data_IF_471059804179
#
_entry.id   IF_471059804179
#
_cell.length_a   1.000
_cell.length_b   1.000
_cell.length_c   1.000
_cell.angle_alpha   90.00
_cell.angle_beta   90.00
_cell.angle_gamma   90.00
#
_symmetry.space_group_name_H-M   'P 1'
#
loop_
_entity.id
_entity.type
_entity.pdbx_description
1 polymer ?
#
# COMPACT_ATOMS: atom_id res chain seq x y z
N UNK A 1 -3.52 4.93 14.60
CA UNK A 1 -2.43 4.17 13.78
C UNK A 1 -1.33 5.29 13.78
N UNK A 2 -0.04 5.23 13.98
CA UNK A 2 0.80 6.02 13.15
C UNK A 2 1.56 5.68 12.41
N UNK A 3 2.65 6.13 11.39
CA UNK A 3 3.28 5.66 10.26
C UNK A 3 4.12 4.80 10.43
N UNK A 4 4.79 4.89 11.72
CA UNK A 4 5.72 4.04 11.59
C UNK A 4 5.41 2.28 12.43
N UNK A 5 4.05 2.63 12.71
CA UNK A 5 2.86 1.56 12.80
C UNK A 5 2.60 0.67 11.95
N UNK A 6 1.53 1.21 10.93
CA UNK A 6 1.44 1.24 9.87
C UNK A 6 2.49 0.43 8.90
N UNK A 7 3.93 0.53 8.87
CA UNK A 7 4.64 0.83 7.78
C UNK A 7 5.35 -0.87 8.62
N UNK A 8 5.68 -0.97 9.93
CA UNK A 8 5.56 -2.25 10.46
C UNK A 8 4.58 -3.37 10.77
N UNK A 9 3.18 -3.11 10.40
CA UNK A 9 2.21 -3.89 10.26
C UNK A 9 2.22 -4.50 9.02
N UNK A 10 2.68 -3.82 7.89
CA UNK A 10 2.40 -4.10 6.13
C UNK A 10 4.29 -5.03 6.16
N UNK A 11 5.22 -4.76 6.99
CA UNK A 11 6.57 -5.59 6.40
C UNK A 11 7.18 -6.16 7.46
N UNK A 12 6.55 -6.48 8.78
CA UNK A 12 7.25 -7.42 9.29
C UNK A 12 6.36 -8.50 9.67
N UNK A 13 6.19 -9.97 9.39
CA UNK A 13 5.32 -10.84 9.48
C UNK A 13 5.89 -11.51 11.05
N UNK A 14 7.18 -11.47 11.70
CA UNK A 14 7.32 -11.57 13.27
C UNK A 14 6.37 -10.80 14.24
N UNK A 15 5.29 -9.83 13.93
CA UNK A 15 4.58 -9.24 14.65
C UNK A 15 3.50 -9.81 15.19
N UNK A 16 3.29 -11.25 14.19
CA UNK A 16 1.80 -11.61 14.27
C UNK A 16 2.30 -13.42 14.69
N UNK A 17 1.22 -13.64 15.66
CA UNK A 17 1.17 -15.08 15.63
C UNK A 17 0.64 -16.13 14.43
N UNK A 18 1.40 -17.22 14.12
CA UNK A 18 0.90 -17.39 12.67
C UNK A 18 0.07 -18.77 12.53
N UNK A 19 -0.53 -18.79 11.88
CA UNK A 19 -1.39 -20.22 11.50
C UNK A 19 -1.15 -20.56 10.23
N UNK A 20 0.18 -21.55 9.95
CA UNK A 20 0.31 -21.50 8.42
C UNK A 20 -0.08 -23.39 7.91
N UNK A 21 -0.12 -23.35 6.46
CA UNK A 21 -0.43 -24.38 5.89
C UNK A 21 1.27 -25.33 6.22
N UNK A 22 0.88 -27.17 6.70
CA UNK A 22 2.28 -27.61 6.95
C UNK A 22 3.12 -27.57 5.59
N UNK A 23 2.45 -27.77 4.28
CA UNK A 23 2.97 -28.02 2.96
C UNK A 23 3.46 -27.13 3.01
N UNK A 24 4.69 -26.68 2.59
CA UNK A 24 5.31 -25.61 1.77
C UNK A 24 4.99 -25.13 0.26
N UNK A 25 3.94 -25.80 -0.02
CA UNK A 25 3.26 -26.10 -1.46
C UNK A 25 3.15 -24.37 -1.89
N UNK A 26 3.63 -23.81 -2.84
CA UNK A 26 3.49 -22.05 -3.36
C UNK A 26 2.24 -22.55 -3.88
N UNK A 27 1.27 -23.72 -4.21
CA UNK A 27 -0.22 -24.04 -4.68
C UNK A 27 -1.61 -23.44 -3.76
N UNK A 28 -0.98 -22.92 -2.30
CA UNK A 28 -1.83 -22.44 -1.25
C UNK A 28 -3.29 -23.20 -1.18
N UNK A 29 -3.76 -23.11 -0.08
CA UNK A 29 -5.22 -24.14 -0.38
C UNK A 29 -5.59 -24.66 0.44
N UNK A 30 -4.34 -25.65 1.46
CA UNK A 30 -3.96 -26.73 1.72
C UNK A 30 -4.50 -26.46 3.64
N UNK A 31 -4.49 -25.53 3.95
CA UNK A 31 -4.99 -25.39 5.72
C UNK A 31 -6.44 -25.86 5.62
N UNK A 32 -6.87 -26.53 7.00
CA UNK A 32 -7.71 -27.22 7.11
C UNK A 32 -8.87 -26.51 8.34
N UNK A 33 -9.78 -26.48 8.67
CA UNK A 33 -10.63 -26.21 9.55
C UNK A 33 -10.70 -25.95 11.00
N UNK A 34 -9.88 -27.94 11.30
CA UNK A 34 -8.86 -27.90 12.48
C UNK A 34 -7.82 -27.13 12.87
N UNK A 35 -7.09 -26.76 11.91
CA UNK A 35 -6.01 -26.32 11.79
C UNK A 35 -6.06 -24.67 12.28
N UNK A 36 -7.28 -24.06 11.54
CA UNK A 36 -7.72 -22.83 11.66
C UNK A 36 -8.34 -22.83 13.06
N UNK A 37 -9.27 -23.54 13.89
CA UNK A 37 -9.34 -24.30 15.00
C UNK A 37 -8.51 -23.87 16.22
N UNK A 38 -6.93 -24.09 16.06
CA UNK A 38 -5.93 -24.01 17.19
C UNK A 38 -6.05 -22.86 17.38
N UNK A 39 -6.34 -21.98 16.73
CA UNK A 39 -6.24 -20.01 17.02
C UNK A 39 -7.79 -19.90 18.29
N UNK A 40 -8.17 -20.57 18.86
CA UNK A 40 -9.04 -21.02 20.16
C UNK A 40 -8.20 -20.78 21.54
N UNK A 41 -6.78 -21.48 21.14
CA UNK A 41 -5.96 -21.36 21.86
C UNK A 41 -5.24 -20.27 22.32
N UNK A 42 -5.10 -19.36 21.41
CA UNK A 42 -3.98 -18.15 21.37
C UNK A 42 -5.03 -16.87 22.56
N UNK A 43 -4.71 -17.30 23.64
CA UNK A 43 -4.97 -16.34 24.69
C UNK A 43 -4.08 -14.85 24.34
N UNK A 44 -5.08 -13.94 24.46
CA UNK A 44 -4.09 -12.67 24.45
C UNK A 44 -3.28 -12.17 23.19
N UNK A 45 -3.50 -12.49 22.30
CA UNK A 45 -3.23 -12.26 21.05
C UNK A 45 -3.96 -11.49 19.75
N UNK A 46 -3.43 -10.37 19.68
CA UNK A 46 -4.24 -9.11 19.20
C UNK A 46 -3.62 -9.14 17.47
N UNK A 47 -2.73 -9.92 16.78
CA UNK A 47 -2.56 -10.13 15.76
C UNK A 47 -2.02 -11.41 14.87
N UNK A 48 -3.14 -11.37 14.36
CA UNK A 48 -2.95 -13.12 13.51
C UNK A 48 -2.31 -12.97 12.13
N UNK A 49 -2.03 -14.11 12.09
CA UNK A 49 -1.02 -14.36 10.24
C UNK A 49 -2.05 -15.44 9.81
N UNK A 50 -2.29 -15.50 8.75
CA UNK A 50 -2.77 -17.17 8.40
C UNK A 50 -2.71 -17.19 6.83
N UNK A 51 -2.46 -18.55 6.76
CA UNK A 51 -1.79 -18.67 4.98
C UNK A 51 -2.63 -20.07 4.50
N UNK A 52 -2.38 -20.29 3.45
CA UNK A 52 -2.99 -21.43 2.49
C UNK A 52 -4.67 -21.56 2.95
N UNK A 53 -4.87 -20.85 2.68
CA UNK A 53 -6.67 -20.48 2.76
C UNK A 53 -7.44 -20.51 1.30
N UNK A 54 -8.59 -21.56 1.08
CA UNK A 54 -9.24 -21.30 -0.03
C UNK A 54 -10.53 -20.51 0.08
N UNK A 55 -11.32 -20.54 -1.04
CA UNK A 55 -12.22 -19.89 -0.31
C UNK A 55 -13.72 -20.53 0.93
N UNK A 56 -13.64 -21.53 1.27
CA UNK A 56 -14.35 -21.98 1.89
C UNK A 56 -14.19 -22.10 3.45
N UNK A 57 -12.55 -22.00 3.79
CA UNK A 57 -11.62 -21.71 4.67
C UNK A 57 -11.65 -20.58 4.94
N UNK A 58 -11.44 -19.34 4.26
CA UNK A 58 -11.48 -18.34 4.47
C UNK A 58 -12.63 -17.53 4.84
N UNK A 59 -13.71 -18.34 4.51
CA UNK A 59 -15.09 -17.52 4.69
C UNK A 59 -15.35 -18.22 6.56
N UNK A 60 -14.64 -19.41 6.31
CA UNK A 60 -14.71 -20.17 7.40
C UNK A 60 -14.28 -19.13 9.04
N UNK A 61 -12.64 -19.08 8.47
CA UNK A 61 -12.10 -18.09 9.16
C UNK A 61 -12.33 -16.87 9.61
N UNK A 62 -12.79 -16.05 9.02
CA UNK A 62 -13.18 -14.70 8.96
C UNK A 62 -14.93 -14.50 10.04
N UNK A 63 -15.42 -15.69 9.38
CA UNK A 63 -16.78 -15.93 10.80
C UNK A 63 -16.40 -16.38 11.89
N UNK A 64 -15.36 -17.05 12.37
CA UNK A 64 -15.72 -17.83 13.41
C UNK A 64 -14.38 -17.22 14.39
N UNK A 65 -13.12 -17.03 13.91
CA UNK A 65 -11.69 -16.55 14.43
C UNK A 65 -11.63 -15.10 14.43
N UNK A 66 -11.81 -14.61 12.65
CA UNK A 66 -10.86 -13.19 12.15
C UNK A 66 -11.29 -12.04 13.88
N UNK A 67 -12.63 -12.12 14.12
CA UNK A 67 -12.75 -10.86 15.05
C UNK A 67 -11.74 -10.86 16.44
N UNK A 68 -11.54 -12.29 17.10
CA UNK A 68 -10.24 -12.08 17.57
C UNK A 68 -9.07 -11.22 17.67
N UNK A 69 -8.81 -10.88 16.46
CA UNK A 69 -7.66 -9.61 16.02
C UNK A 69 -7.94 -8.26 15.59
N UNK A 70 -6.92 -7.30 16.54
CA UNK A 70 -6.85 -6.01 15.73
C UNK A 70 -6.05 -5.93 14.51
N UNK A 71 -5.15 -7.12 14.35
CA UNK A 71 -4.25 -6.56 13.02
C UNK A 71 -4.47 -8.63 12.37
N UNK A 72 -5.13 -8.36 11.30
CA UNK A 72 -4.75 -9.78 10.55
C UNK A 72 -3.76 -9.39 9.25
N UNK A 73 -3.12 -10.30 9.35
CA UNK A 73 -1.91 -10.44 7.83
C UNK A 73 -2.58 -11.78 7.35
N UNK A 74 -3.26 -11.66 5.92
CA UNK A 74 -3.19 -13.08 4.88
C UNK A 74 -2.13 -13.13 3.96
N UNK A 75 -1.37 -14.11 4.31
CA UNK A 75 -0.38 -14.76 3.50
C UNK A 75 -1.14 -15.56 2.57
N UNK A 76 -0.27 -15.34 1.17
CA UNK A 76 -0.29 -16.32 0.29
C UNK A 76 -1.97 -16.93 0.25
N UNK A 77 -2.80 -16.15 0.18
CA UNK A 77 -4.26 -17.27 -0.08
C UNK A 77 -4.79 -16.35 -1.25
N UNK A 78 -4.14 -16.97 -2.51
CA UNK A 78 -4.43 -16.77 -4.00
C UNK A 78 -5.70 -17.47 -4.30
N UNK A 79 -5.60 -18.27 -3.87
CA UNK A 79 -7.29 -18.93 -3.90
C UNK A 79 -8.63 -18.41 -3.80
N UNK A 80 -8.25 -17.67 -2.78
CA UNK A 80 -9.73 -16.71 -2.59
C UNK A 80 -10.26 -16.08 -3.30
N UNK A 81 -10.97 -16.01 -3.68
CA UNK A 81 -12.06 -15.13 -5.23
C UNK A 81 -12.87 -14.08 -4.50
N UNK A 82 -13.65 -13.91 -3.39
CA UNK A 82 -14.41 -13.29 -2.86
C UNK A 82 -13.88 -12.96 -1.46
N UNK A 83 -13.69 -12.11 -0.64
CA UNK A 83 -13.24 -11.45 0.25
C UNK A 83 -14.71 -10.37 1.12
N UNK A 84 -15.36 -10.70 0.48
CA UNK A 84 -17.05 -9.72 0.88
C UNK A 84 -17.28 -9.83 2.28
N UNK A 85 -16.96 -11.20 2.83
CA UNK A 85 -16.81 -11.39 4.49
C UNK A 85 -16.03 -10.50 5.69
N UNK A 86 -15.31 -10.22 4.58
CA UNK A 86 -14.46 -8.92 5.42
C UNK A 86 -15.16 -7.83 5.68
N UNK A 87 -16.00 -7.28 5.25
CA UNK A 87 -17.61 -6.12 5.51
C UNK A 87 -17.96 -6.35 7.15
N UNK A 88 -17.31 -7.79 7.44
CA UNK A 88 -18.45 -8.58 9.32
C UNK A 88 -17.18 -7.82 10.08
N UNK A 89 -16.17 -7.51 9.46
CA UNK A 89 -14.91 -7.16 10.78
C UNK A 89 -15.00 -5.90 11.31
N UNK A 90 -16.00 -5.66 12.20
CA UNK A 90 -16.25 -4.54 12.88
C UNK A 90 -15.19 -3.88 13.51
N UNK A 91 -14.55 -4.68 13.97
CA UNK A 91 -13.33 -4.02 15.38
C UNK A 91 -11.93 -4.48 15.24
N UNK A 92 -11.88 -4.98 13.83
CA UNK A 92 -10.24 -5.49 13.56
C UNK A 92 -9.69 -3.91 12.57
N UNK A 93 -8.30 -3.19 13.45
CA UNK A 93 -7.94 -1.53 13.02
C UNK A 93 -6.88 -2.34 11.59
N UNK A 94 -6.34 -3.31 11.65
CA UNK A 94 -4.93 -3.35 10.33
C UNK A 94 -6.06 -4.49 9.82
N UNK A 95 -5.73 -4.62 8.47
CA UNK A 95 -6.05 -5.64 7.26
C UNK A 95 -4.86 -5.83 6.47
N UNK A 96 -3.82 -6.27 6.50
CA UNK A 96 -2.75 -6.80 5.16
C UNK A 96 -3.19 -8.34 4.54
N UNK A 97 -3.30 -7.91 2.91
CA UNK A 97 -3.24 -9.09 2.14
C UNK A 97 -2.12 -8.99 1.41
N UNK A 98 -1.39 -10.46 1.50
CA UNK A 98 -0.42 -10.56 0.22
C UNK A 98 -0.22 -11.75 -0.60
N UNK A 99 0.16 -11.63 -2.03
CA UNK A 99 -0.49 -12.26 -2.59
C UNK A 99 -1.41 -12.52 -3.06
N UNK A 100 -2.59 -12.12 -3.78
CA UNK A 100 -3.51 -13.31 -4.73
C UNK A 100 -3.95 -12.50 -6.43
N UNK A 101 -4.13 -13.81 -6.46
CA UNK A 101 -4.46 -14.00 -7.87
C UNK A 101 -6.25 -14.38 -8.77
N UNK A 102 -7.05 -13.81 -7.82
CA UNK A 102 -8.43 -14.15 -8.41
C UNK A 102 -9.22 -12.65 -8.20
N UNK A 103 -9.45 -12.27 -6.74
CA UNK A 103 -9.84 -11.45 -6.61
C UNK A 103 -9.83 -10.13 -7.23
N UNK A 104 -10.78 -9.35 -8.07
CA UNK A 104 -10.98 -8.13 -9.16
C UNK A 104 -11.29 -6.67 -8.67
N UNK A 105 -12.03 -7.19 -7.39
CA UNK A 105 -12.74 -5.64 -6.77
C UNK A 105 -12.59 -5.73 -5.45
N UNK A 106 -12.68 -4.34 -4.93
CA UNK A 106 -12.78 -3.94 -3.45
C UNK A 106 -14.37 -4.87 -2.91
N UNK A 107 -14.07 -5.05 -1.69
CA UNK A 107 -15.18 -5.50 -0.55
C UNK A 107 -15.61 -4.21 -0.35
N UNK A 108 -17.03 -4.21 -0.28
CA UNK A 108 -17.95 -3.33 0.81
C UNK A 108 -17.28 -2.80 2.49
N UNK A 109 -16.68 -2.00 2.52
CA UNK A 109 -16.19 -1.45 3.77
C UNK A 109 -16.62 -0.24 4.81
N UNK A 110 -18.58 -0.17 4.34
CA UNK A 110 -18.70 0.37 5.43
C UNK A 110 -19.29 -0.27 6.67
N UNK A 111 -18.74 -1.74 6.64
CA UNK A 111 -19.22 -2.01 8.48
C UNK A 111 -17.82 -1.91 9.01
N UNK A 112 -16.71 -1.71 8.37
CA UNK A 112 -15.24 -1.93 8.86
C UNK A 112 -15.02 -0.64 9.92
N UNK A 113 -15.61 -0.43 10.75
CA UNK A 113 -15.67 0.60 11.42
C UNK A 113 -14.32 0.98 12.27
N UNK A 114 -13.48 0.09 12.64
CA UNK A 114 -12.69 0.26 12.93
C UNK A 114 -11.21 0.41 12.15
N UNK A 115 -11.28 0.33 11.01
CA UNK A 115 -9.98 -0.29 9.89
C UNK A 115 -9.55 0.75 9.82
N UNK A 116 -8.34 1.13 10.17
CA UNK A 116 -7.36 2.75 10.08
C UNK A 116 -6.52 2.21 8.89
N UNK A 117 -5.87 1.21 8.75
CA UNK A 117 -4.86 0.43 8.17
C UNK A 117 -5.53 -0.89 6.99
N UNK A 118 -5.13 -0.58 5.85
CA UNK A 118 -5.32 -1.64 4.83
C UNK A 118 -3.77 -1.56 3.74
N UNK A 119 -3.28 -2.73 3.29
CA UNK A 119 -2.17 -2.97 3.16
C UNK A 119 -2.76 -4.23 2.07
N UNK A 120 -2.42 -4.05 1.16
CA UNK A 120 -2.99 -5.18 -0.55
C UNK A 120 -1.76 -5.24 -1.39
N UNK A 121 -0.96 -6.40 -1.36
CA UNK A 121 0.51 -6.62 -2.28
C UNK A 121 0.28 -7.87 -3.41
N UNK A 122 0.79 -7.60 -3.95
CA UNK A 122 0.89 -8.63 -4.80
C UNK A 122 -0.51 -9.34 -5.28
N UNK A 123 -1.26 -8.39 -6.14
CA UNK A 123 -3.13 -8.50 -6.68
C UNK A 123 -2.40 -8.51 -8.03
N UNK A 124 -2.68 -9.68 -8.46
CA UNK A 124 -2.93 -9.33 -10.45
C UNK A 124 -3.91 -8.80 -10.86
N UNK A 125 -4.88 -9.00 -10.32
CA UNK A 125 -6.66 -9.02 -10.87
C UNK A 125 -7.20 -7.49 -10.12
N UNK A 126 -6.33 -6.87 -9.31
CA UNK A 126 -7.07 -5.74 -8.61
C UNK A 126 -6.51 -4.50 -9.13
N UNK A 127 -7.34 -4.26 -10.32
CA UNK A 127 -7.26 -2.86 -10.85
C UNK A 127 -7.31 -1.34 -10.52
N UNK A 128 -8.70 -1.55 -9.83
CA UNK A 128 -9.40 -0.03 -9.26
C UNK A 128 -9.49 -0.38 -7.63
N UNK A 129 -9.34 1.06 -7.20
CA UNK A 129 -9.79 1.00 -5.66
C UNK A 129 -11.09 1.41 -5.32
N UNK A 130 -12.21 1.05 -6.38
CA UNK A 130 -13.35 1.66 -6.10
C UNK A 130 -13.87 1.04 -5.01
N UNK A 131 -14.50 1.86 -3.77
CA UNK A 131 -14.97 1.62 -2.91
C UNK A 131 -14.44 2.30 -1.39
N UNK A 132 -13.14 2.34 -1.88
CA UNK A 132 -12.09 2.47 -0.75
C UNK A 132 -12.43 3.75 0.16
N UNK A 133 -13.54 4.98 -0.49
CA UNK A 133 -14.17 6.32 0.20
C UNK A 133 -15.32 5.01 1.09
N UNK A 134 -15.61 4.35 1.06
CA UNK A 134 -16.62 3.61 1.45
C UNK A 134 -16.26 3.34 3.58
N UNK A 135 -15.04 3.23 3.40
CA UNK A 135 -14.45 2.82 4.38
C UNK A 135 -14.45 3.81 5.77
N UNK A 136 -15.29 3.72 6.49
CA UNK A 136 -15.41 5.15 7.62
C UNK A 136 -14.29 5.56 8.62
N UNK A 137 -13.15 4.34 8.86
CA UNK A 137 -12.17 5.04 9.65
C UNK A 137 -10.54 4.85 8.87
N UNK A 138 -10.81 4.44 7.25
CA UNK A 138 -9.80 4.20 6.63
C UNK A 138 -8.73 5.96 7.06
N UNK A 139 -7.54 5.37 7.33
CA UNK A 139 -6.56 6.11 7.34
C UNK A 139 -5.64 6.08 6.62
N UNK A 140 -4.95 5.19 6.20
CA UNK A 140 -3.94 4.44 5.71
C UNK A 140 -3.74 3.32 4.69
N UNK A 141 -3.21 3.56 3.80
CA UNK A 141 -3.67 2.49 2.28
C UNK A 141 -2.23 2.34 1.96
N UNK A 142 -1.65 0.98 1.57
CA UNK A 142 -0.60 0.82 0.68
C UNK A 142 -1.02 -0.18 0.00
N UNK A 143 -1.09 0.17 -1.44
CA UNK A 143 -1.33 -0.80 -2.78
C UNK A 143 -0.13 -0.81 -3.97
N UNK A 144 -0.31 -2.17 -3.98
CA UNK A 144 1.02 -2.50 -5.17
C UNK A 144 1.20 -4.00 -5.08
N UNK A 145 3.08 -3.83 -5.52
CA UNK A 145 3.53 -5.02 -5.50
C UNK A 145 4.78 -4.76 -4.35
N UNK A 146 5.30 -6.26 -3.75
CA UNK A 146 5.90 -6.16 -2.66
C UNK A 146 7.65 -6.47 -2.78
N UNK A 147 7.83 -7.22 -4.33
CA UNK A 147 8.89 -7.57 -4.90
C UNK A 147 8.89 -7.21 -6.27
N UNK A 148 8.27 -7.53 -7.19
CA UNK A 148 7.99 -7.09 -8.67
C UNK A 148 7.12 -6.47 -8.92
N UNK A 149 7.18 -5.21 -9.35
CA UNK A 149 6.33 -4.29 -10.24
C UNK A 149 5.46 -4.44 -10.81
N UNK A 150 4.50 -5.05 -10.84
CA UNK A 150 3.95 -5.70 -12.06
C UNK A 150 2.21 -5.60 -12.05
N UNK A 151 1.39 -4.74 -10.81
CA UNK A 151 0.49 -4.30 -10.85
C UNK A 151 -0.14 -2.94 -11.35
N UNK A 152 -0.78 -2.85 -11.97
CA UNK A 152 -1.82 -1.76 -12.74
C UNK A 152 -2.84 -1.03 -12.14
N UNK A 153 -2.87 -0.16 -11.73
CA UNK A 153 -4.01 0.51 -11.02
C UNK A 153 -4.51 1.84 -12.32
N UNK A 154 -5.95 1.84 -12.26
CA UNK A 154 -6.44 2.31 -13.81
C UNK A 154 -6.52 3.20 -13.53
N UNK A 155 -6.86 4.26 -12.68
CA UNK A 155 -6.54 5.37 -11.93
C UNK A 155 -6.69 5.85 -10.64
N UNK A 156 -6.64 7.11 -10.13
CA UNK A 156 -6.87 8.24 -9.03
C UNK A 156 -8.10 8.16 -8.41
N UNK A 157 -9.19 8.12 -9.29
CA UNK A 157 -10.18 8.60 -8.76
C UNK A 157 -11.32 8.05 -7.58
N UNK A 158 -11.12 6.76 -7.34
CA UNK A 158 -11.26 6.31 -5.76
C UNK A 158 -10.81 6.82 -5.08
N UNK A 159 -9.87 7.62 -4.69
CA UNK A 159 -9.12 8.61 -3.92
C UNK A 159 -10.05 9.73 -3.28
N UNK A 160 -10.62 9.89 -4.57
CA UNK A 160 -11.53 11.53 -4.49
C UNK A 160 -11.82 11.51 -3.17
N UNK A 161 -11.60 12.77 -2.36
CA UNK A 161 -12.27 13.37 -1.39
C UNK A 161 -12.22 12.57 -0.04
N UNK A 162 -10.95 10.99 -0.04
CA UNK A 162 -11.13 10.51 0.94
C UNK A 162 -10.05 10.84 2.10
N UNK A 163 -10.36 10.54 3.40
CA UNK A 163 -10.05 11.06 4.57
C UNK A 163 -8.20 10.00 5.03
N UNK A 164 -7.65 9.62 4.05
CA UNK A 164 -6.38 9.18 3.64
C UNK A 164 -5.53 9.92 4.40
N UNK A 165 -4.57 9.80 5.28
CA UNK A 165 -3.29 10.65 5.79
C UNK A 165 -1.98 10.15 5.19
N UNK A 166 -2.25 8.60 4.46
CA UNK A 166 -1.33 8.24 3.78
C UNK A 166 -1.64 7.17 2.87
N UNK A 167 -1.21 7.62 1.64
CA UNK A 167 -1.29 6.59 0.63
C UNK A 167 0.06 6.02 -0.26
N UNK A 168 0.17 5.01 0.23
CA UNK A 168 1.28 4.33 -0.84
C UNK A 168 1.04 3.70 -2.11
N UNK A 169 1.65 3.78 -3.14
CA UNK A 169 1.31 3.13 -4.30
C UNK A 169 2.93 2.03 -4.59
N UNK A 170 3.06 1.36 -4.85
CA UNK A 170 4.79 0.43 -4.90
C UNK A 170 4.40 -0.76 -6.10
N UNK A 171 2.96 -0.36 -7.14
CA UNK A 171 2.87 -0.86 -8.59
C UNK A 171 3.62 -0.34 -8.95
N UNK A 172 3.45 -0.93 -10.61
CA UNK A 172 3.89 -0.42 -11.96
C UNK A 172 3.82 0.57 -12.64
N UNK A 173 2.28 0.55 -12.55
CA UNK A 173 2.08 2.02 -13.34
C UNK A 173 0.98 1.98 -13.26
N UNK A 174 0.32 3.58 -12.76
CA UNK A 174 -1.37 4.02 -13.13
C UNK A 174 -1.64 4.43 -14.50
N UNK A 175 -2.56 3.77 -14.84
CA UNK A 175 -2.88 4.35 -16.46
C UNK A 175 -3.52 5.76 -16.83
N UNK A 176 -4.72 6.32 -15.61
CA UNK A 176 -5.06 7.65 -15.29
C UNK A 176 -3.72 8.24 -14.62
N UNK A 177 -2.94 9.06 -14.60
CA UNK A 177 -2.16 9.74 -13.78
C UNK A 177 -2.58 11.19 -13.28
N UNK A 178 -3.79 11.79 -13.12
CA UNK A 178 -4.70 12.92 -12.73
C UNK A 178 -4.27 12.88 -11.02
N UNK A 179 -3.01 13.70 -10.91
CA UNK A 179 -2.20 14.03 -10.00
C UNK A 179 -3.47 14.80 -8.74
N UNK A 180 -4.21 15.47 -9.63
CA UNK A 180 -4.92 16.60 -8.84
C UNK A 180 -6.13 16.07 -7.65
N UNK A 181 -6.00 14.92 -7.84
CA UNK A 181 -7.15 14.05 -7.12
C UNK A 181 -6.23 14.06 -5.75
N UNK A 182 -5.18 14.14 -5.36
CA UNK A 182 -4.47 14.27 -4.01
C UNK A 182 -4.82 15.49 -3.44
N UNK A 183 -5.31 16.72 -4.23
CA UNK A 183 -5.71 17.97 -3.16
C UNK A 183 -7.18 18.23 -2.89
N UNK A 184 -7.85 16.94 -3.27
CA UNK A 184 -9.08 16.63 -2.70
C UNK A 184 -9.57 15.82 -1.34
N UNK A 185 -7.48 15.51 -1.32
CA UNK A 185 -7.58 14.43 0.00
C UNK A 185 -7.33 15.58 1.36
N UNK A 186 -8.33 16.24 2.37
CA UNK A 186 -8.23 17.17 3.33
C UNK A 186 -7.00 16.52 4.12
N UNK A 187 -6.73 15.50 4.66
CA UNK A 187 -5.95 14.71 5.54
C UNK A 187 -5.12 14.41 5.30
N UNK A 188 -4.41 14.19 4.11
CA UNK A 188 -3.29 13.60 3.26
C UNK A 188 -1.78 14.25 4.13
N UNK A 189 -0.89 13.18 4.18
CA UNK A 189 -0.08 13.68 5.23
C UNK A 189 1.13 12.88 4.25
N UNK A 190 0.88 11.87 3.80
CA UNK A 190 2.17 11.08 3.31
C UNK A 190 1.55 10.64 1.80
N UNK A 191 2.45 10.58 0.89
CA UNK A 191 2.13 10.48 -0.35
C UNK A 191 3.42 9.47 -0.64
N UNK A 192 3.62 8.26 -0.54
CA UNK A 192 4.94 7.74 -1.25
C UNK A 192 4.20 6.80 -2.84
N UNK A 193 5.08 6.98 -3.66
CA UNK A 193 4.87 6.20 -4.73
C UNK A 193 6.61 5.98 -5.28
N UNK A 194 7.09 5.04 -6.17
CA UNK A 194 8.26 5.26 -7.03
C UNK A 194 9.02 6.12 -7.46
N UNK A 195 9.62 6.63 -7.64
CA UNK A 195 10.46 7.71 -8.03
C UNK A 195 10.20 8.42 -9.56
N UNK A 196 9.97 7.38 -10.35
CA UNK A 196 9.89 7.51 -12.01
C UNK A 196 8.04 7.25 -12.11
N UNK A 197 6.99 7.20 -11.10
CA UNK A 197 5.83 7.28 -12.01
C UNK A 197 4.83 8.78 -12.33
N UNK A 198 5.43 9.84 -11.78
CA UNK A 198 4.98 11.13 -12.38
C UNK A 198 6.39 11.50 -13.00
N UNK A 199 5.95 12.55 -13.78
CA UNK A 199 6.84 13.55 -14.43
C UNK A 199 7.73 14.02 -13.46
N UNK A 200 8.38 15.24 -13.38
CA UNK A 200 8.88 16.53 -12.52
C UNK A 200 8.23 17.49 -12.77
N UNK A 201 7.28 17.36 -13.50
CA UNK A 201 6.47 18.67 -13.52
C UNK A 201 5.22 18.74 -12.68
N UNK A 202 4.52 17.09 -12.61
CA UNK A 202 3.35 16.28 -11.33
C UNK A 202 4.03 16.18 -10.14
N UNK A 203 5.29 16.19 -10.25
CA UNK A 203 5.73 16.03 -8.45
C UNK A 203 5.98 17.71 -8.27
N UNK A 204 6.47 18.65 -9.22
CA UNK A 204 6.99 20.05 -8.55
C UNK A 204 5.57 20.59 -8.18
N UNK A 205 4.52 20.33 -9.53
CA UNK A 205 2.92 21.10 -8.83
C UNK A 205 2.66 19.80 -7.72
N UNK A 206 2.83 18.71 -7.09
CA UNK A 206 2.76 18.29 -5.81
C UNK A 206 2.54 19.19 -5.23
N UNK A 207 4.21 19.43 -4.81
CA UNK A 207 4.89 20.03 -3.79
C UNK A 207 4.69 21.33 -3.59
N UNK A 208 3.88 22.03 -4.79
CA UNK A 208 3.53 23.40 -4.67
C UNK A 208 2.11 23.68 -4.15
N UNK A 209 0.88 22.05 -4.40
CA UNK A 209 -0.18 22.72 -3.87
C UNK A 209 -0.56 21.96 -2.75
N UNK A 210 0.76 20.84 -2.02
CA UNK A 210 0.38 19.87 -0.79
C UNK A 210 1.51 20.51 -0.15
N UNK A 211 2.08 21.48 0.03
CA UNK A 211 3.32 21.72 1.12
C UNK A 211 3.78 21.13 2.22
N UNK A 212 2.74 20.38 3.11
CA UNK A 212 2.85 19.94 3.80
C UNK A 212 2.61 18.22 4.14
N UNK A 213 2.78 17.71 2.47
CA UNK A 213 2.66 16.32 2.51
C UNK A 213 4.31 15.71 2.51
N UNK A 214 4.16 14.90 2.80
CA UNK A 214 5.75 14.42 2.78
C UNK A 214 5.76 13.16 2.01
N UNK A 215 6.77 12.89 1.48
CA UNK A 215 6.68 11.97 0.47
C UNK A 215 8.01 11.75 -0.06
N UNK A 216 8.64 10.20 -0.41
CA UNK A 216 9.68 9.52 -0.93
C UNK A 216 10.10 10.25 -2.41
N UNK A 217 9.36 10.46 -3.20
CA UNK A 217 9.49 11.12 -4.98
C UNK A 217 9.15 12.64 -4.75
N UNK A 218 8.76 13.34 -3.72
CA UNK A 218 8.39 14.62 -3.44
C UNK A 218 9.20 15.58 -3.39
N UNK A 219 10.42 15.42 -4.27
CA UNK A 219 11.99 16.43 -3.97
C UNK A 219 12.79 15.93 -5.40
N UNK A 220 13.60 17.15 -5.55
CA UNK A 220 14.44 16.71 -7.46
C UNK A 220 15.10 15.29 -6.87
N UNK A 221 15.65 15.09 -6.44
CA UNK A 221 15.96 13.44 -6.18
C UNK A 221 16.59 13.21 -4.83
N UNK A 222 16.47 11.67 -4.96
CA UNK A 222 17.25 10.91 -3.83
C UNK A 222 18.66 10.91 -3.59
N UNK A 223 19.89 10.40 -2.64
CA UNK A 223 20.72 10.52 -2.27
C UNK A 223 21.00 9.06 -1.36
N UNK A 224 21.60 7.97 -1.99
CA UNK A 224 21.70 6.78 -1.68
C UNK A 224 23.79 6.57 -0.51
N UNK A 225 23.04 6.76 0.55
CA UNK A 225 25.02 6.80 1.70
C UNK A 225 25.41 5.31 1.24
N UNK A 226 24.91 4.49 0.55
CA UNK A 226 25.77 3.53 0.80
C UNK A 226 26.14 2.94 -0.53
N UNK A 227 26.01 3.69 -1.78
CA UNK A 227 26.46 3.23 -3.35
C UNK A 227 27.73 3.62 -3.79
N UNK A 228 28.81 3.27 -4.29
CA UNK A 228 29.79 3.99 -4.82
C UNK A 228 30.17 4.45 -6.18
N UNK A 229 29.12 4.02 -7.25
CA UNK A 229 29.48 4.80 -8.23
C UNK A 229 28.08 5.77 -8.22
N UNK A 230 26.84 5.20 -9.18
CA UNK A 230 25.63 6.10 -8.76
C UNK A 230 24.98 5.95 -7.70
N UNK A 231 24.68 6.98 -6.52
CA UNK A 231 24.56 7.65 -5.46
C UNK A 231 23.46 8.34 -5.58
N UNK A 232 23.16 8.94 -6.80
CA UNK A 232 21.85 9.92 -7.09
C UNK A 232 20.67 9.38 -7.85
N UNK A 233 19.04 9.37 -7.41
CA UNK A 233 18.77 9.23 -8.64
C UNK A 233 17.79 10.26 -8.80
N UNK A 234 17.62 10.83 -9.68
CA UNK A 234 16.92 11.97 -9.70
C UNK A 234 15.19 11.65 -10.12
N UNK A 235 14.34 12.24 -9.27
CA UNK A 235 12.63 11.96 -9.22
C UNK A 235 12.22 12.66 -10.41
N UNK A 236 11.54 11.49 -11.34
CA UNK A 236 10.40 12.01 -12.52
C UNK A 236 10.33 10.49 -13.25
N UNK A 237 10.23 10.62 -14.11
CA UNK A 237 9.61 9.29 -15.31
C UNK A 237 11.14 10.04 -16.23
N UNK A 238 11.54 8.30 -16.65
CA UNK A 238 12.62 8.61 -17.50
C UNK A 238 13.73 9.57 -17.42
N UNK A 239 14.04 10.21 -15.69
CA UNK A 239 14.98 10.43 -15.03
C UNK A 239 16.60 9.56 -14.78
N UNK A 240 17.92 10.20 -14.97
CA UNK A 240 18.78 8.95 -15.04
C UNK A 240 19.49 8.64 -13.31
N UNK A 241 19.72 7.40 -13.18
CA UNK A 241 20.88 7.51 -11.79
C UNK A 241 22.26 8.06 -12.01
N UNK A 242 22.57 9.03 -10.94
CA UNK A 242 23.61 9.75 -11.29
C UNK A 242 24.66 9.40 -10.27
N UNK A 243 25.87 10.02 -10.05
CA UNK A 243 26.90 9.66 -9.41
C UNK A 243 27.13 11.35 -8.52
N UNK A 244 26.93 11.65 -7.33
CA UNK A 244 27.52 13.09 -6.73
C UNK A 244 28.91 13.20 -6.68
N UNK A 245 29.51 12.24 -7.05
CA UNK A 245 31.30 13.22 -7.13
C UNK A 245 31.97 13.17 -8.84
N UNK A 246 30.90 13.00 -9.67
CA UNK A 246 31.41 13.12 -10.84
C UNK A 246 30.19 14.33 -11.70
N UNK A 247 28.98 13.99 -11.40
CA UNK A 247 27.74 14.36 -12.18
C UNK A 247 27.04 16.06 -11.48
N UNK A 248 27.86 16.09 -10.54
CA UNK A 248 27.43 17.43 -9.56
C UNK A 248 26.50 18.55 -9.76
N UNK A 249 27.01 18.83 -11.58
CA UNK A 249 26.41 20.24 -12.04
C UNK A 249 25.31 19.85 -12.93
N UNK A 250 25.09 18.46 -13.12
CA UNK A 250 23.91 17.95 -13.51
C UNK A 250 22.63 17.73 -12.74
N UNK A 251 22.95 17.00 -11.70
CA UNK A 251 22.17 16.65 -10.34
C UNK A 251 21.39 18.28 -10.20
N UNK A 252 22.54 19.49 -9.93
CA UNK A 252 22.21 21.07 -9.58
C UNK A 252 21.19 21.38 -10.72
N UNK A 253 21.20 21.50 -11.80
CA UNK A 253 20.67 21.36 -12.84
C UNK A 253 19.40 20.99 -12.91
N UNK A 254 19.25 19.43 -12.13
CA UNK A 254 17.58 18.83 -12.22
C UNK A 254 17.05 19.65 -10.91
N UNK A 255 17.84 19.67 -9.98
CA UNK A 255 17.42 20.53 -8.82
C UNK A 255 16.70 21.64 -8.82
N UNK A 256 17.60 22.69 -9.57
CA UNK A 256 17.12 24.09 -10.05
C UNK A 256 15.82 24.23 -10.55
N UNK A 257 15.94 23.22 -11.67
CA UNK A 257 14.73 23.17 -12.42
C UNK A 257 13.61 22.61 -11.72
N UNK A 258 13.40 21.59 -11.10
CA UNK A 258 12.37 21.46 -10.04
C UNK A 258 12.15 22.58 -9.21
N UNK A 259 12.94 23.10 -8.43
CA UNK A 259 12.40 24.50 -7.46
C UNK A 259 11.73 25.62 -8.08
N UNK A 260 12.68 25.70 -9.63
CA UNK A 260 11.68 26.61 -10.31
C UNK A 260 10.32 26.22 -11.20
N UNK A 261 9.75 25.21 -11.20
CA UNK A 261 8.70 24.43 -11.21
C UNK A 261 7.60 24.92 -10.34
N UNK A 262 8.52 24.06 -8.88
CA UNK A 262 7.33 24.65 -7.61
C UNK A 262 6.72 26.07 -7.33
N UNK A 263 7.95 26.96 -7.75
CA UNK A 263 7.56 27.97 -7.34
C UNK A 263 6.67 28.97 -8.24
N UNK A 264 6.51 28.42 -9.70
CA UNK A 264 6.01 28.79 -10.52
C UNK A 264 4.97 28.23 -10.35
N UNK A 265 3.99 26.91 -10.20
CA UNK A 265 2.83 26.82 -9.48
C UNK A 265 2.24 26.82 -8.46
N UNK A 266 3.27 27.77 -7.52
CA UNK A 266 2.73 28.11 -6.55
C UNK A 266 1.77 29.77 -6.43
N UNK A 267 2.65 29.82 -7.45
CA UNK A 267 1.80 31.25 -8.04
C UNK A 267 0.36 31.30 -9.19
N UNK A 268 0.64 29.90 -9.36
CA UNK A 268 -1.01 29.71 -10.42
C UNK A 268 -2.04 29.38 -9.25
#
# INVERSE_FOLDING_TARGET
MNTEEFYRLCHSTDLYKSVEQKNSDITGGNITRKEIDLIDEWEGVERGMISGLKQDTFDYFVQHHAHKFKAIQFWKNKLVEDWSSLSTLKDVEFIGYFHNQRITKMWDMTGNHALKGLSISDFTRLHSLDGIQKAPALERLHFGDAVWPANVLDDLKPLEGSRLKEFTFSGKKIKDEDVSVFTTMPDLEVLNSPTNHYTTEQLAWLVAKLPHVEGYALKPYIQFENRSEKDVLICGKRKPFLSSGKDGARIQKYANKFEELVRQYKEE
#
